data_IF_575184600108
#
_entry.id   IF_575184600108
#
_cell.length_a   1.000
_cell.length_b   1.000
_cell.length_c   1.000
_cell.angle_alpha   90.00
_cell.angle_beta   90.00
_cell.angle_gamma   90.00
#
_symmetry.space_group_name_H-M   'P 1'
#
loop_
_entity.id
_entity.type
_entity.pdbx_description
1 polymer ?
#
# COMPACT_ATOMS: atom_id res chain seq x y z
N UNK A 1 -24.75 -10.75 -39.19
CA UNK A 1 -23.91 -9.20 -38.10
C UNK A 1 -24.08 -9.51 -36.83
N UNK A 2 -22.54 -9.53 -36.41
CA UNK A 2 -22.16 -9.65 -34.84
C UNK A 2 -21.95 -8.53 -34.37
N UNK A 3 -22.75 -8.28 -32.97
CA UNK A 3 -22.84 -7.12 -32.10
C UNK A 3 -21.18 -7.11 -31.20
N UNK A 4 -20.22 -6.55 -31.83
CA UNK A 4 -19.20 -6.61 -31.22
C UNK A 4 -19.32 -6.41 -29.62
N UNK A 5 -18.04 -7.42 -29.08
CA UNK A 5 -18.32 -8.00 -27.11
C UNK A 5 -18.20 -6.16 -27.10
N UNK A 6 -18.79 -5.78 -26.03
CA UNK A 6 -18.87 -5.15 -24.87
C UNK A 6 -17.46 -6.05 -24.06
N UNK A 7 -16.68 -5.83 -23.88
CA UNK A 7 -15.78 -6.02 -22.65
C UNK A 7 -16.27 -5.46 -22.04
N UNK A 8 -16.38 -6.56 -20.80
CA UNK A 8 -16.57 -5.82 -19.55
C UNK A 8 -15.11 -4.68 -19.15
N UNK A 9 -15.40 -4.20 -18.57
CA UNK A 9 -13.87 -3.33 -17.96
C UNK A 9 -13.66 -4.42 -16.85
N UNK A 10 -12.78 -4.43 -17.06
CA UNK A 10 -11.88 -5.53 -15.66
C UNK A 10 -12.53 -4.80 -14.09
N UNK A 11 -13.02 -5.87 -13.80
CA UNK A 11 -13.77 -5.02 -11.97
C UNK A 11 -12.46 -4.70 -11.30
N UNK A 12 -12.52 -3.61 -11.05
CA UNK A 12 -11.05 -3.06 -10.44
C UNK A 12 -10.80 -3.42 -9.11
N UNK A 13 -9.62 -3.90 -8.50
CA UNK A 13 -9.52 -4.50 -7.38
C UNK A 13 -8.72 -3.66 -6.47
N UNK A 14 -9.20 -3.96 -5.14
CA UNK A 14 -9.07 -3.60 -4.12
C UNK A 14 -8.32 -4.25 -2.74
N UNK A 15 -6.90 -4.04 -2.46
CA UNK A 15 -6.33 -5.07 -1.56
C UNK A 15 -5.92 -3.84 0.01
N UNK A 16 -5.39 -4.44 0.33
CA UNK A 16 -4.56 -3.51 1.83
C UNK A 16 -3.98 -4.84 2.36
N UNK A 17 -2.49 -3.87 2.64
CA UNK A 17 -1.76 -4.92 3.27
C UNK A 17 -0.40 -4.16 3.98
N UNK A 18 0.26 -4.80 4.47
CA UNK A 18 1.44 -4.34 5.34
C UNK A 18 2.74 -4.95 5.41
N UNK A 19 3.54 -4.42 4.10
CA UNK A 19 4.87 -5.18 4.04
C UNK A 19 5.93 -4.30 5.45
N UNK A 20 6.58 -5.74 5.90
CA UNK A 20 7.84 -5.20 7.13
C UNK A 20 9.32 -6.27 6.58
N UNK A 21 9.89 -5.37 7.36
CA UNK A 21 11.48 -5.96 7.52
C UNK A 21 11.95 -6.20 8.60
N UNK A 22 11.67 -7.27 9.14
CA UNK A 22 12.10 -7.90 10.46
C UNK A 22 12.01 -9.25 10.17
N UNK A 23 12.64 -9.30 11.51
CA UNK A 23 12.60 -10.80 12.38
C UNK A 23 11.10 -11.55 12.47
N UNK A 24 10.21 -13.05 12.25
CA UNK A 24 8.93 -13.04 12.68
C UNK A 24 8.62 -13.00 13.71
N UNK A 25 9.60 -12.97 14.76
CA UNK A 25 9.16 -13.36 16.22
C UNK A 25 8.43 -11.93 16.46
N UNK A 26 8.84 -10.92 15.85
CA UNK A 26 8.81 -9.49 16.49
C UNK A 26 7.51 -8.64 15.77
N UNK A 27 7.25 -9.28 14.19
CA UNK A 27 6.06 -9.19 13.46
C UNK A 27 5.08 -10.31 13.95
N UNK A 28 5.27 -11.14 14.80
CA UNK A 28 4.22 -11.70 16.07
C UNK A 28 3.85 -11.05 16.44
N UNK A 29 4.52 -10.12 17.70
CA UNK A 29 4.20 -9.46 18.53
C UNK A 29 3.45 -8.11 18.01
N UNK A 30 3.83 -7.47 17.25
CA UNK A 30 3.06 -6.58 16.45
C UNK A 30 1.40 -6.69 16.26
N UNK A 31 1.67 -8.05 15.76
CA UNK A 31 0.50 -8.56 15.19
C UNK A 31 -0.47 -8.82 16.32
N UNK A 32 0.19 -9.36 17.10
CA UNK A 32 -0.46 -9.97 18.59
C UNK A 32 -1.27 -8.57 19.32
N UNK A 33 -0.43 -7.75 19.45
CA UNK A 33 -0.44 -6.17 19.93
C UNK A 33 -1.80 -5.57 19.27
N UNK A 34 -2.09 -5.96 17.86
CA UNK A 34 -3.08 -5.09 17.25
C UNK A 34 -4.75 -6.07 17.77
N UNK A 35 -4.08 -7.36 17.84
CA UNK A 35 -5.89 -7.24 17.62
C UNK A 35 -6.61 -7.98 16.58
N UNK A 36 -5.92 -7.23 15.64
CA UNK A 36 -6.51 -7.53 14.26
C UNK A 36 -6.03 -9.51 13.79
N UNK A 37 -7.22 -9.97 13.01
CA UNK A 37 -7.28 -11.22 12.28
C UNK A 37 -6.01 -11.28 11.21
N UNK A 38 -5.06 -11.23 11.43
CA UNK A 38 -4.00 -11.33 9.92
C UNK A 38 -3.79 -13.03 9.85
N UNK A 39 -2.78 -12.80 8.03
CA UNK A 39 -1.96 -13.59 7.79
C UNK A 39 -0.81 -13.33 7.62
N UNK A 40 0.42 -13.84 8.24
CA UNK A 40 1.64 -13.42 7.96
C UNK A 40 2.51 -14.20 6.88
N UNK A 41 2.57 -14.09 5.83
CA UNK A 41 3.59 -14.39 5.13
C UNK A 41 4.70 -14.04 3.95
N UNK A 42 5.72 -15.23 4.72
CA UNK A 42 7.11 -14.71 3.66
C UNK A 42 7.00 -14.62 2.33
N UNK A 43 7.68 -13.05 2.25
CA UNK A 43 7.91 -12.82 0.63
C UNK A 43 9.20 -12.64 0.34
N UNK A 44 10.48 -12.34 1.23
CA UNK A 44 11.42 -12.84 1.09
C UNK A 44 12.22 -13.22 2.09
N UNK A 45 13.77 -13.15 2.57
CA UNK A 45 14.76 -13.45 3.76
C UNK A 45 14.24 -12.55 4.71
N UNK A 46 13.99 -12.44 5.61
CA UNK A 46 13.64 -11.41 6.46
C UNK A 46 12.60 -10.07 6.37
N UNK A 47 11.62 -10.48 5.60
CA UNK A 47 10.63 -9.83 4.69
C UNK A 47 9.27 -10.33 4.70
N UNK A 48 8.28 -10.25 5.12
CA UNK A 48 7.09 -11.14 5.74
C UNK A 48 5.63 -9.87 4.69
N UNK A 49 5.00 -10.19 4.24
CA UNK A 49 3.41 -9.55 3.97
C UNK A 49 2.31 -9.70 5.55
N UNK A 50 1.77 -8.51 5.63
CA UNK A 50 0.96 -9.52 7.06
C UNK A 50 -0.42 -8.59 5.93
N UNK A 51 -0.97 -9.66 5.84
CA UNK A 51 -2.39 -9.85 5.07
C UNK A 51 -3.34 -9.42 6.45
N UNK A 52 -4.52 -7.82 6.40
CA UNK A 52 -5.31 -8.14 7.71
C UNK A 52 -6.54 -8.63 7.30
N UNK A 53 -7.99 -9.10 7.79
CA UNK A 53 -9.09 -9.13 7.38
C UNK A 53 -9.57 -8.22 7.26
N UNK A 54 -10.17 -8.16 5.83
CA UNK A 54 -11.03 -6.71 5.67
C UNK A 54 -12.05 -6.85 6.05
N UNK A 55 -12.77 -5.83 7.37
CA UNK A 55 -14.54 -5.80 7.53
C UNK A 55 -14.78 -4.24 6.65
N UNK A 56 -16.18 -4.98 5.94
CA UNK A 56 -16.43 -3.73 4.86
C UNK A 56 -15.80 -3.20 3.60
N UNK A 57 -14.81 -4.23 3.72
CA UNK A 57 -13.68 -3.74 2.44
C UNK A 57 -12.58 -2.81 3.31
N UNK A 58 -12.67 -2.51 4.34
CA UNK A 58 -11.57 -2.05 4.98
C UNK A 58 -10.79 -2.56 6.10
N UNK A 59 -9.26 -2.22 6.29
CA UNK A 59 -8.60 -3.11 7.65
C UNK A 59 -7.59 -1.92 7.88
N UNK A 60 -6.81 -1.48 9.05
CA UNK A 60 -6.63 -0.72 9.66
C UNK A 60 -4.82 -0.97 9.78
N UNK A 61 -4.72 -1.00 8.40
CA UNK A 61 -3.38 -1.10 7.48
C UNK A 61 -2.02 -0.04 8.53
N UNK A 62 -2.64 0.85 8.81
CA UNK A 62 -1.61 1.76 9.43
C UNK A 62 -1.45 1.98 10.54
N UNK A 63 -2.62 1.83 11.29
CA UNK A 63 -1.71 1.09 13.04
C UNK A 63 -1.48 -0.07 13.36
N UNK A 64 -1.73 -1.45 11.96
CA UNK A 64 -0.97 -2.27 12.42
C UNK A 64 0.30 -1.84 11.60
N UNK A 65 0.65 -1.21 10.62
CA UNK A 65 2.24 -0.85 10.49
C UNK A 65 3.23 -0.39 11.52
N UNK A 66 2.17 0.50 12.12
CA UNK A 66 2.60 1.31 13.01
C UNK A 66 2.96 0.53 14.06
N UNK A 67 2.41 -0.67 14.97
CA UNK A 67 2.42 -1.42 15.64
C UNK A 67 3.66 -1.84 15.26
N UNK A 68 3.73 -3.42 14.52
CA UNK A 68 4.32 -4.02 13.64
C UNK A 68 6.04 -3.43 13.65
N UNK A 69 6.01 -1.79 13.14
CA UNK A 69 7.31 -1.00 13.39
C UNK A 69 8.22 -1.31 14.53
N UNK A 70 6.87 -0.90 15.46
CA UNK A 70 7.56 -0.44 16.68
C UNK A 70 8.15 -1.78 17.64
N UNK A 71 7.02 -2.91 17.65
CA UNK A 71 7.59 -4.11 18.26
C UNK A 71 8.86 -4.73 17.57
N UNK A 72 9.22 -4.31 16.27
CA UNK A 72 10.19 -4.40 15.59
C UNK A 72 11.48 -3.53 15.54
N UNK A 73 11.49 -2.36 16.04
CA UNK A 73 12.01 -1.25 15.85
C UNK A 73 12.43 -1.36 14.43
N UNK A 74 11.64 -2.19 13.15
CA UNK A 74 12.48 -2.02 11.92
C UNK A 74 11.51 -0.90 11.36
N UNK A 75 11.41 -1.17 9.82
CA UNK A 75 10.91 -0.51 8.89
C UNK A 75 9.83 -1.68 8.08
N UNK A 76 8.26 -0.90 8.50
CA UNK A 76 7.56 -1.42 7.72
C UNK A 76 6.47 -0.12 6.87
N UNK A 77 5.76 -0.86 5.75
CA UNK A 77 4.72 0.09 5.10
C UNK A 77 3.41 -0.67 5.40
N UNK A 78 2.67 0.54 5.58
CA UNK A 78 1.04 -0.06 4.58
C UNK A 78 1.00 0.19 3.27
N UNK A 79 -0.10 -0.54 2.78
CA UNK A 79 0.04 0.20 1.21
C UNK A 79 -1.72 -0.29 1.08
N UNK A 80 -2.35 0.39 0.61
CA UNK A 80 -3.69 0.45 -0.20
C UNK A 80 -3.32 0.93 -1.47
N UNK A 81 -4.36 -0.31 -2.29
CA UNK A 81 -4.81 -0.45 -3.33
C UNK A 81 -6.20 -0.31 -3.67
N UNK A 82 -6.66 0.85 -4.45
CA UNK A 82 -8.10 1.28 -4.45
C UNK A 82 -8.64 1.51 -6.25
N UNK A 83 -9.59 0.47 -5.97
CA UNK A 83 -10.54 0.16 -7.78
C UNK A 83 -9.35 0.57 -8.38
N UNK A 84 -7.83 -0.29 -8.40
CA UNK A 84 -6.88 -0.13 -9.44
C UNK A 84 -6.57 0.76 -10.11
N UNK A 85 -6.81 2.11 -9.16
CA UNK A 85 -6.56 3.54 -9.84
C UNK A 85 -5.20 3.62 -9.19
N UNK A 86 -5.17 4.20 -7.99
CA UNK A 86 -4.10 4.80 -7.11
C UNK A 86 -4.06 3.89 -6.06
N UNK A 87 -2.48 3.96 -5.56
CA UNK A 87 -1.82 3.43 -4.22
C UNK A 87 -1.69 4.63 -3.28
N UNK A 88 -1.98 4.87 -2.09
CA UNK A 88 -1.49 5.01 -1.09
C UNK A 88 -0.31 3.73 0.19
N UNK A 89 0.49 4.31 0.50
CA UNK A 89 1.88 3.76 1.01
C UNK A 89 2.11 4.63 2.43
N UNK A 90 2.24 4.35 3.53
CA UNK A 90 2.78 5.26 4.22
C UNK A 90 3.84 4.39 5.19
N UNK A 91 5.28 4.64 5.38
CA UNK A 91 6.40 4.04 5.64
C UNK A 91 6.32 4.72 7.11
N UNK A 92 6.34 3.06 8.25
CA UNK A 92 6.66 3.66 9.41
C UNK A 92 8.23 2.98 10.09
N UNK A 93 8.70 3.10 11.25
CA UNK A 93 9.97 3.52 11.63
C UNK A 93 9.82 3.41 13.24
N UNK A 94 9.81 1.99 14.23
CA UNK A 94 10.16 2.39 15.55
C UNK A 94 9.01 2.93 16.05
N UNK A 95 7.41 2.58 15.43
CA UNK A 95 6.09 3.16 15.33
C UNK A 95 5.65 4.91 14.78
N UNK A 96 6.44 5.18 14.29
CA UNK A 96 6.71 6.76 13.92
C UNK A 96 6.72 6.54 12.65
N UNK A 97 5.48 7.07 11.62
CA UNK A 97 5.69 7.49 10.26
C UNK A 97 6.23 8.74 9.81
N UNK A 98 7.36 8.41 8.72
CA UNK A 98 7.90 8.99 8.44
C UNK A 98 8.18 9.09 6.88
N UNK A 99 7.42 8.27 6.02
CA UNK A 99 7.28 9.34 4.86
C UNK A 99 5.76 8.63 4.15
N UNK A 100 5.42 9.47 3.68
CA UNK A 100 3.57 9.27 2.73
C UNK A 100 3.56 9.17 1.37
N UNK A 101 3.45 7.83 0.63
CA UNK A 101 3.50 8.17 -0.64
C UNK A 101 1.90 7.97 -1.11
N UNK A 102 1.72 8.58 -2.55
CA UNK A 102 0.79 8.62 -3.14
C UNK A 102 0.72 8.61 -4.33
N UNK A 103 0.62 7.92 -5.49
CA UNK A 103 0.57 7.23 -6.91
C UNK A 103 0.00 8.13 -7.91
N UNK A 104 -0.59 9.11 -7.74
CA UNK A 104 -1.67 10.04 -8.33
C UNK A 104 -1.92 11.32 -7.31
N UNK A 105 -1.72 12.38 -7.09
CA UNK A 105 -2.35 13.62 -6.53
C UNK A 105 -3.77 13.93 -7.01
N UNK A 106 -3.80 13.69 -8.48
CA UNK A 106 -5.15 13.83 -8.93
C UNK A 106 -6.25 13.26 -8.34
N UNK A 107 -5.99 12.11 -8.02
CA UNK A 107 -6.94 11.45 -7.13
C UNK A 107 -7.70 11.97 -5.87
N UNK A 108 -8.65 12.14 -5.95
CA UNK A 108 -9.24 13.34 -5.06
C UNK A 108 -10.59 12.95 -4.35
N UNK A 109 -10.84 13.10 -3.60
CA UNK A 109 -12.40 13.02 -2.86
C UNK A 109 -12.56 14.55 -2.26
N UNK A 110 -14.47 14.35 -2.97
CA UNK A 110 -15.38 15.95 -2.48
C UNK A 110 -15.43 15.61 -0.66
N UNK A 111 -15.28 16.91 -0.17
CA UNK A 111 -15.69 16.83 1.10
C UNK A 111 -16.54 18.09 1.10
N UNK A 112 -17.34 18.49 2.18
CA UNK A 112 -17.75 19.62 2.92
C UNK A 112 -17.42 20.38 4.41
N UNK A 113 -17.17 21.13 4.25
CA UNK A 113 -16.89 22.09 5.53
C UNK A 113 -18.13 22.13 6.50
N UNK A 114 -18.48 22.91 8.00
CA UNK A 114 -19.86 22.75 8.76
C UNK A 114 -20.17 24.18 7.85
N UNK A 115 -19.69 24.55 6.69
CA UNK A 115 -20.49 25.92 6.00
C UNK A 115 -21.16 25.27 5.15
N UNK A 116 -21.54 23.46 4.44
CA UNK A 116 -21.41 23.29 3.42
C UNK A 116 -20.49 24.09 2.18
N UNK A 117 -19.39 24.58 2.49
CA UNK A 117 -18.69 24.95 1.41
C UNK A 117 -17.96 23.65 0.83
N UNK A 118 -18.31 22.74 -0.24
CA UNK A 118 -17.41 21.88 -1.23
C UNK A 118 -15.80 22.14 -1.27
N UNK A 119 -14.89 21.48 -0.60
CA UNK A 119 -14.02 21.44 -0.58
C UNK A 119 -13.24 19.64 -1.07
N UNK A 120 -11.86 19.75 -2.10
CA UNK A 120 -11.64 18.51 -2.63
C UNK A 120 -10.48 17.88 -1.89
N UNK A 121 -10.01 16.79 -1.15
CA UNK A 121 -8.71 16.52 -0.61
C UNK A 121 -8.04 15.14 -1.26
N UNK A 122 -6.64 14.81 -1.03
CA UNK A 122 -6.57 13.58 -1.64
C UNK A 122 -6.52 12.75 -0.67
N UNK A 123 -5.98 11.61 -0.96
CA UNK A 123 -5.97 10.36 0.02
C UNK A 123 -5.19 10.35 0.71
N UNK A 124 -4.74 11.31 1.39
CA UNK A 124 -3.59 11.89 2.61
C UNK A 124 -3.88 12.82 3.28
N UNK A 125 -5.73 13.17 3.26
CA UNK A 125 -6.30 14.05 3.67
C UNK A 125 -5.68 15.85 3.24
N UNK A 126 -5.16 15.89 2.66
CA UNK A 126 -4.43 17.20 2.20
C UNK A 126 -5.34 18.33 1.36
N UNK A 127 -6.44 19.07 2.41
CA UNK A 127 -6.82 20.34 1.68
C UNK A 127 -6.77 20.74 0.37
N UNK A 128 -7.09 21.21 -0.85
CA UNK A 128 -7.39 21.52 -1.76
C UNK A 128 -8.34 22.65 -1.90
N UNK A 129 -7.94 24.17 -2.22
CA UNK A 129 -8.93 25.15 -2.05
C UNK A 129 -9.99 25.25 -3.15
N UNK A 130 -11.07 25.41 -2.97
CA UNK A 130 -11.94 25.70 -4.22
C UNK A 130 -10.83 26.60 -5.66
N UNK A 131 -11.35 25.87 -6.84
CA UNK A 131 -10.58 26.40 -8.03
C UNK A 131 -9.15 26.01 -8.13
N UNK A 132 -8.51 25.99 -7.14
CA UNK A 132 -7.12 25.10 -7.49
C UNK A 132 -7.33 24.29 -8.23
N UNK A 133 -6.25 23.79 -9.06
CA UNK A 133 -5.86 22.95 -9.93
C UNK A 133 -5.06 22.32 -9.11
N UNK A 134 -5.03 20.91 -8.85
CA UNK A 134 -4.46 19.91 -8.08
C UNK A 134 -3.49 19.64 -8.91
N UNK A 135 -1.77 19.40 -7.80
CA UNK A 135 -0.90 18.37 -8.55
C UNK A 135 -1.47 17.29 -9.66
N UNK A 136 -0.41 16.75 -9.87
CA UNK A 136 -0.41 15.50 -10.80
C UNK A 136 0.32 14.71 -10.81
N UNK A 137 0.15 13.61 -10.95
CA UNK A 137 1.49 12.44 -10.25
C UNK A 137 1.95 12.34 -9.04
N UNK A 138 2.73 11.70 -8.96
CA UNK A 138 3.23 10.93 -7.47
C UNK A 138 3.57 12.02 -6.68
N UNK A 139 3.06 12.28 -5.13
CA UNK A 139 3.93 12.34 -4.25
C UNK A 139 4.35 11.77 -3.40
N UNK A 140 5.89 11.88 -2.89
CA UNK A 140 6.29 11.20 -1.95
C UNK A 140 6.99 9.66 -3.10
N UNK A 141 7.16 9.97 -4.13
CA UNK A 141 8.30 9.16 -4.65
C UNK A 141 9.79 9.24 -4.89
N UNK A 142 9.89 8.83 -3.31
CA UNK A 142 11.48 8.48 -2.55
C UNK A 142 11.64 7.02 -2.42
N UNK A 143 12.51 7.10 -3.97
CA UNK A 143 13.32 5.27 -3.42
C UNK A 143 14.16 5.01 -2.32
N UNK A 144 14.49 6.04 -1.65
CA UNK A 144 15.41 6.08 -0.71
C UNK A 144 14.87 5.40 0.69
N UNK A 145 13.67 6.74 0.82
CA UNK A 145 12.49 5.98 2.10
C UNK A 145 12.43 4.30 1.57
N UNK A 146 11.88 3.83 0.48
CA UNK A 146 11.76 2.34 0.52
C UNK A 146 12.62 1.72 0.45
N UNK A 147 13.66 1.92 -0.25
CA UNK A 147 14.54 0.87 -0.05
C UNK A 147 14.92 -0.49 1.10
N UNK A 148 14.97 0.32 2.53
CA UNK A 148 14.98 -0.46 3.32
C UNK A 148 13.78 -1.48 3.54
N UNK A 149 12.98 -1.67 2.73
CA UNK A 149 11.83 -2.74 2.54
C UNK A 149 12.35 -3.52 1.70
N UNK A 150 13.32 -2.82 0.78
CA UNK A 150 13.55 -4.82 -0.17
C UNK A 150 14.73 -5.47 0.33
N UNK A 151 15.22 -6.42 -0.50
CA UNK A 151 15.93 -6.92 -0.12
C UNK A 151 17.56 -7.26 -1.11
N UNK A 152 19.09 -6.48 -0.53
CA UNK A 152 20.08 -6.16 -0.90
C UNK A 152 20.41 -7.22 -1.90
N UNK A 153 21.49 -6.43 -2.91
CA UNK A 153 21.10 -4.90 -3.90
C UNK A 153 19.49 -4.69 -3.65
N UNK A 154 18.86 -3.63 -3.74
CA UNK A 154 17.89 -3.22 -4.28
C UNK A 154 18.11 -1.99 -5.38
N UNK A 155 17.25 -2.35 -6.69
CA UNK A 155 17.35 -1.13 -7.87
C UNK A 155 16.86 0.01 -6.97
N UNK A 156 17.40 0.94 -7.18
CA UNK A 156 17.05 2.45 -6.69
C UNK A 156 16.23 2.92 -7.71
N UNK A 157 17.10 2.77 -8.90
CA UNK A 157 16.69 2.84 -10.26
C UNK A 157 15.02 2.91 -10.79
N UNK A 158 15.54 1.76 -10.63
CA UNK A 158 13.78 0.68 -11.03
C UNK A 158 12.94 1.60 -10.30
N UNK A 159 13.06 1.57 -8.95
CA UNK A 159 12.16 1.72 -7.40
C UNK A 159 11.85 3.24 -8.03
N UNK A 160 12.31 4.08 -8.56
CA UNK A 160 12.36 5.57 -8.82
C UNK A 160 11.57 5.72 -9.56
N UNK A 161 11.42 4.66 -10.63
CA UNK A 161 10.77 5.09 -11.96
C UNK A 161 9.05 3.83 -11.75
N UNK A 162 9.24 3.38 -11.05
CA UNK A 162 7.82 2.78 -10.21
C UNK A 162 7.28 3.29 -9.18
N UNK A 163 7.76 4.52 -8.63
CA UNK A 163 7.26 5.44 -7.64
C UNK A 163 6.87 6.43 -8.20
N UNK A 164 7.13 7.26 -9.46
CA UNK A 164 7.15 7.98 -10.20
C UNK A 164 5.95 7.62 -11.19
N UNK A 165 5.58 6.44 -11.85
CA UNK A 165 4.75 5.86 -12.80
C UNK A 165 5.29 6.31 -14.37
N UNK A 166 4.16 6.56 -15.35
CA UNK A 166 2.85 6.36 -15.01
C UNK A 166 2.79 4.83 -15.52
N UNK A 167 1.78 4.17 -14.83
CA UNK A 167 1.18 2.91 -15.11
C UNK A 167 -0.62 3.32 -15.48
N UNK A 168 -0.94 1.92 -16.03
CA UNK A 168 -2.09 2.27 -16.50
C UNK A 168 -3.46 1.54 -15.33
N UNK A 169 -3.09 0.84 -14.54
CA UNK A 169 -2.80 0.01 -13.41
C UNK A 169 -2.20 0.27 -12.28
N UNK A 170 -2.84 0.49 -10.99
CA UNK A 170 -2.27 0.55 -9.67
C UNK A 170 -1.77 -0.58 -9.00
N UNK A 171 -2.20 -1.86 -9.80
CA UNK A 171 -1.32 -3.28 -9.38
C UNK A 171 -0.20 -3.49 -10.16
N UNK A 172 -0.05 -3.10 -11.25
CA UNK A 172 0.69 -3.04 -11.97
C UNK A 172 2.06 -2.25 -11.57
N UNK A 173 2.12 -0.68 -11.52
CA UNK A 173 2.69 -0.11 -10.02
C UNK A 173 3.17 -0.59 -8.93
N UNK A 174 2.32 -1.07 -8.34
CA UNK A 174 2.86 -1.48 -7.29
C UNK A 174 3.51 -2.88 -7.65
N UNK A 175 3.30 -4.04 -8.40
CA UNK A 175 3.90 -5.27 -8.62
C UNK A 175 5.58 -4.67 -9.24
N UNK A 176 6.12 -3.46 -9.92
CA UNK A 176 6.92 -2.96 -9.98
C UNK A 176 7.71 -2.39 -9.40
N UNK A 177 6.99 -1.92 -7.99
CA UNK A 177 7.93 -1.39 -6.77
C UNK A 177 7.81 -2.69 -6.04
N UNK A 178 7.64 -3.67 -6.53
CA UNK A 178 7.93 -4.51 -4.95
C UNK A 178 9.11 -5.41 -5.99
N UNK A 179 8.92 -5.63 -7.09
CA UNK A 179 9.57 -6.27 -8.03
C UNK A 179 12.01 -5.55 -7.78
N UNK A 180 11.39 -3.96 -7.84
CA UNK A 180 12.68 -3.16 -7.59
C UNK A 180 13.15 -3.45 -6.29
N UNK A 181 12.61 -3.57 -5.72
CA UNK A 181 12.88 -4.18 -3.84
C UNK A 181 13.10 -5.41 -3.86
N UNK A 182 12.77 -6.36 -4.92
CA UNK A 182 12.98 -7.73 -4.40
C UNK A 182 12.12 -8.48 -3.54
N UNK A 183 10.91 -8.49 -3.57
CA UNK A 183 10.15 -9.52 -3.03
C UNK A 183 8.63 -9.88 -3.43
N UNK A 184 8.69 -10.56 -3.65
CA UNK A 184 7.65 -11.42 -3.90
C UNK A 184 6.30 -11.00 -4.22
N UNK A 185 5.63 -9.79 -4.70
CA UNK A 185 4.27 -9.40 -5.06
C UNK A 185 3.58 -10.13 -4.66
N UNK A 186 3.57 -11.25 -4.92
CA UNK A 186 2.46 -12.14 -4.90
C UNK A 186 1.43 -11.95 -3.29
N UNK A 187 2.04 -12.42 -2.74
CA UNK A 187 1.80 -12.53 -1.04
C UNK A 187 1.60 -10.83 -0.62
N UNK A 188 2.15 -9.56 -1.13
CA UNK A 188 1.58 -8.57 -0.81
C UNK A 188 0.16 -7.86 -1.67
N UNK A 189 -0.22 -8.83 -2.09
CA UNK A 189 -1.55 -8.38 -3.33
C UNK A 189 -2.53 -9.20 -2.89
N UNK A 190 -2.57 -10.10 -1.91
CA UNK A 190 -3.61 -11.29 -1.78
C UNK A 190 -4.55 -10.23 -1.21
N UNK A 191 -5.86 -10.90 -0.76
CA UNK A 191 -6.96 -10.50 -0.15
C UNK A 191 -6.17 -11.30 1.21
N UNK A 192 -7.22 -11.19 2.25
CA UNK A 192 -7.11 -12.57 3.66
C UNK A 192 -7.61 -13.78 2.88
N UNK A 193 -8.84 -13.98 2.09
CA UNK A 193 -9.27 -15.32 1.85
C UNK A 193 -8.01 -16.04 0.91
N UNK A 194 -7.58 -15.49 -0.22
CA UNK A 194 -6.10 -15.71 -0.66
C UNK A 194 -5.24 -16.02 -0.12
N UNK A 195 -4.71 -15.12 1.12
CA UNK A 195 -3.28 -15.77 2.11
C UNK A 195 -3.70 -16.77 2.88
N UNK A 196 -5.14 -16.85 3.28
CA UNK A 196 -5.61 -18.40 3.39
C UNK A 196 -5.65 -19.51 2.77
N UNK A 197 -6.24 -19.05 1.74
CA UNK A 197 -6.15 -20.40 0.70
C UNK A 197 -4.73 -20.78 0.55
N UNK A 198 -4.12 -19.78 0.28
CA UNK A 198 -2.65 -20.34 -0.08
C UNK A 198 -1.89 -20.95 1.04
N UNK A 199 -1.76 -21.35 1.53
CA UNK A 199 -1.24 -22.24 3.08
C UNK A 199 0.12 -21.93 3.31
N UNK A 200 0.54 -20.88 2.60
CA UNK A 200 1.75 -19.77 2.51
C UNK A 200 2.23 -19.62 4.26
N UNK A 201 0.86 -19.42 4.87
CA UNK A 201 0.92 -18.54 5.92
C UNK A 201 0.95 -18.78 7.63
N UNK A 202 1.43 -18.24 8.17
CA UNK A 202 1.64 -18.55 9.72
C UNK A 202 1.27 -17.75 11.22
#
# INVERSE_FOLDING_TARGET
MSVPGRTIPAVGSSYQTVLVAAELAEVRAGVAESGQPCVIVPVAAGRWAVVPEQRDGYAETDELARLVSRAASAVAASFVVFDSDVIVAVLYRGGRSYHDYLSDQAYLMEMWDDDDNEYLVDLLGRPYPPGAEPPTGAHGADADAFAPLGVAPVDRVALAAALAGPYAMAEEQHHAMLHALRVDPRPVQFTYRAALASGLGV
#
